data_IF_069016420540
#
_entry.id   IF_069016420540
#
_cell.length_a   1.000
_cell.length_b   1.000
_cell.length_c   1.000
_cell.angle_alpha   90.00
_cell.angle_beta   90.00
_cell.angle_gamma   90.00
#
_symmetry.space_group_name_H-M   'P 1'
#
loop_
_entity.id
_entity.type
_entity.pdbx_description
1 polymer ?
#
# COMPACT_ATOMS: atom_id res chain seq x y z
N UNK A 1 -62.09 71.92 -90.15
CA UNK A 1 -61.30 71.98 -89.06
C UNK A 1 -61.28 71.41 -87.71
N UNK A 2 -62.59 70.95 -87.38
CA UNK A 2 -62.50 70.25 -85.93
C UNK A 2 -62.52 68.53 -85.73
N UNK A 3 -61.55 68.14 -86.55
CA UNK A 3 -61.55 66.70 -86.87
C UNK A 3 -59.92 66.82 -86.68
N UNK A 4 -59.25 67.44 -87.03
CA UNK A 4 -57.48 67.47 -87.21
C UNK A 4 -57.10 68.20 -85.74
N UNK A 5 -57.80 69.17 -85.14
CA UNK A 5 -57.56 69.25 -83.37
C UNK A 5 -57.53 68.43 -82.95
N UNK A 6 -58.43 67.02 -82.81
CA UNK A 6 -59.30 66.42 -82.25
C UNK A 6 -58.15 65.21 -82.30
N UNK A 7 -57.65 64.31 -83.54
CA UNK A 7 -56.11 63.59 -83.78
C UNK A 7 -55.04 64.16 -82.98
N UNK A 8 -55.03 65.64 -83.52
CA UNK A 8 -53.55 65.74 -82.89
C UNK A 8 -53.62 66.17 -81.24
N UNK A 9 -54.40 66.32 -80.83
CA UNK A 9 -54.47 66.10 -79.28
C UNK A 9 -54.71 64.78 -78.70
N UNK A 10 -54.87 63.61 -79.34
CA UNK A 10 -54.69 62.48 -79.00
C UNK A 10 -53.59 61.78 -79.22
N UNK A 11 -52.96 62.18 -80.71
CA UNK A 11 -51.44 61.56 -80.84
C UNK A 11 -50.51 62.55 -79.86
N UNK A 12 -50.76 63.98 -79.19
CA UNK A 12 -49.87 64.36 -77.84
C UNK A 12 -50.46 63.40 -76.92
N UNK A 13 -51.06 63.27 -76.56
CA UNK A 13 -51.73 62.23 -75.77
C UNK A 13 -50.58 60.74 -75.30
N UNK A 14 -50.90 60.42 -76.59
CA UNK A 14 -49.66 59.14 -76.77
C UNK A 14 -48.52 59.58 -76.35
N UNK A 15 -47.94 60.79 -77.33
CA UNK A 15 -46.29 60.67 -77.04
C UNK A 15 -46.23 61.11 -75.60
N UNK A 16 -46.93 61.77 -74.63
CA UNK A 16 -46.85 62.24 -73.65
C UNK A 16 -46.76 60.88 -72.43
N UNK A 17 -47.72 59.90 -72.83
CA UNK A 17 -48.30 58.67 -72.36
C UNK A 17 -46.34 57.88 -72.58
N UNK A 18 -46.26 57.74 -74.00
CA UNK A 18 -44.84 56.86 -74.61
C UNK A 18 -43.91 57.90 -73.73
N UNK A 19 -43.39 59.32 -73.76
CA UNK A 19 -42.40 59.43 -72.71
C UNK A 19 -42.54 59.64 -71.27
N UNK A 20 -43.64 59.31 -70.23
CA UNK A 20 -43.91 58.46 -69.44
C UNK A 20 -43.36 57.46 -69.43
N UNK A 21 -43.96 56.88 -69.94
CA UNK A 21 -43.55 55.14 -69.78
C UNK A 21 -41.84 55.22 -70.06
N UNK A 22 -41.36 55.79 -71.37
CA UNK A 22 -39.91 55.41 -71.64
C UNK A 22 -39.27 56.13 -70.39
N UNK A 23 -39.42 56.68 -69.68
CA UNK A 23 -38.70 57.38 -68.55
C UNK A 23 -38.87 56.53 -66.63
N UNK A 24 -39.77 55.51 -67.05
CA UNK A 24 -40.58 54.47 -65.69
C UNK A 24 -39.61 53.44 -66.10
N UNK A 25 -39.29 52.99 -67.88
CA UNK A 25 -38.48 51.98 -68.11
C UNK A 25 -37.00 52.44 -68.09
N UNK A 26 -36.73 53.45 -68.11
CA UNK A 26 -35.01 53.74 -68.01
C UNK A 26 -35.05 53.72 -66.09
N UNK A 27 -35.53 54.30 -65.61
CA UNK A 27 -36.00 54.14 -63.94
C UNK A 27 -35.47 52.23 -63.52
N UNK A 28 -36.72 51.32 -63.72
CA UNK A 28 -36.60 50.24 -63.71
C UNK A 28 -35.48 49.46 -64.57
N UNK A 29 -34.73 49.78 -65.46
CA UNK A 29 -33.66 49.33 -65.76
C UNK A 29 -32.40 49.97 -64.91
N UNK A 30 -32.53 51.34 -64.54
CA UNK A 30 -31.15 51.54 -63.67
C UNK A 30 -31.41 50.60 -61.84
N UNK A 31 -32.63 50.50 -61.59
CA UNK A 31 -32.65 49.83 -60.59
C UNK A 31 -32.64 48.50 -60.99
N UNK A 32 -32.82 47.71 -61.67
CA UNK A 32 -32.54 46.39 -61.73
C UNK A 32 -30.89 46.18 -62.34
N UNK A 33 -30.19 47.24 -62.72
CA UNK A 33 -28.96 47.49 -63.16
C UNK A 33 -28.40 47.47 -61.31
N UNK A 34 -28.69 48.59 -60.69
CA UNK A 34 -28.72 48.39 -59.20
C UNK A 34 -28.61 47.12 -58.49
N UNK A 35 -29.75 46.32 -58.58
CA UNK A 35 -30.64 45.49 -57.89
C UNK A 35 -29.01 44.48 -58.50
N UNK A 36 -28.95 43.93 -59.57
CA UNK A 36 -27.79 42.87 -60.07
C UNK A 36 -26.28 42.93 -59.33
N UNK A 37 -26.05 44.54 -59.29
CA UNK A 37 -24.62 44.40 -58.69
C UNK A 37 -24.88 43.59 -56.85
N UNK A 38 -26.05 44.41 -56.63
CA UNK A 38 -26.24 44.06 -55.20
C UNK A 38 -25.75 42.21 -55.36
N UNK A 39 -26.68 41.65 -55.92
CA UNK A 39 -26.71 39.72 -56.53
C UNK A 39 -25.53 39.58 -56.44
N UNK A 40 -25.08 40.03 -57.57
CA UNK A 40 -23.54 39.98 -57.42
C UNK A 40 -22.28 39.95 -56.10
N UNK A 41 -22.46 40.90 -55.61
CA UNK A 41 -21.90 41.00 -54.57
C UNK A 41 -22.02 40.12 -53.45
N UNK A 42 -23.45 39.58 -53.57
CA UNK A 42 -23.68 38.80 -51.89
C UNK A 42 -23.23 37.66 -52.82
N UNK A 43 -23.98 37.06 -53.58
CA UNK A 43 -23.29 35.76 -54.18
C UNK A 43 -21.51 35.38 -53.80
N UNK A 44 -21.19 36.77 -54.20
CA UNK A 44 -19.13 36.70 -53.83
C UNK A 44 -19.03 36.58 -52.42
N UNK A 45 -19.65 37.36 -51.87
CA UNK A 45 -19.71 37.37 -50.17
C UNK A 45 -20.35 35.90 -49.90
N UNK A 46 -21.24 35.30 -50.61
CA UNK A 46 -21.67 33.84 -50.28
C UNK A 46 -20.72 32.67 -50.63
N UNK A 47 -19.94 32.74 -51.66
CA UNK A 47 -18.54 31.59 -51.95
C UNK A 47 -17.86 32.08 -50.82
N UNK A 48 -17.13 33.33 -50.62
CA UNK A 48 -16.43 33.36 -49.50
C UNK A 48 -16.45 32.78 -48.60
N UNK A 49 -17.32 32.88 -47.67
CA UNK A 49 -18.01 32.23 -46.52
C UNK A 49 -18.60 30.77 -46.29
N UNK A 50 -18.63 30.12 -48.01
CA UNK A 50 -18.61 28.79 -47.88
C UNK A 50 -17.21 27.86 -48.15
N UNK A 51 -16.44 28.97 -48.58
CA UNK A 51 -14.86 28.51 -48.51
C UNK A 51 -14.28 28.65 -46.89
N UNK A 52 -14.35 29.70 -46.58
CA UNK A 52 -14.44 29.89 -45.05
C UNK A 52 -14.45 28.48 -44.04
N UNK A 53 -16.28 28.50 -44.58
CA UNK A 53 -17.38 27.19 -43.47
C UNK A 53 -16.43 26.30 -44.08
N UNK A 54 -15.85 25.61 -45.05
CA UNK A 54 -15.33 23.99 -45.42
C UNK A 54 -14.16 23.96 -44.64
N UNK A 55 -13.23 25.41 -44.83
CA UNK A 55 -11.93 25.03 -43.36
C UNK A 55 -12.20 24.95 -42.31
N UNK A 56 -13.02 25.52 -41.84
CA UNK A 56 -13.30 25.31 -40.08
C UNK A 56 -13.91 23.75 -40.23
N UNK A 57 -14.81 24.05 -40.86
CA UNK A 57 -15.38 22.10 -40.88
C UNK A 57 -14.08 21.16 -41.12
N UNK A 58 -13.26 20.88 -41.81
CA UNK A 58 -12.16 20.62 -42.38
C UNK A 58 -11.00 20.73 -41.06
N UNK A 59 -10.76 21.48 -40.33
CA UNK A 59 -10.25 21.51 -39.23
C UNK A 59 -10.04 21.23 -38.03
N UNK A 60 -11.93 21.29 -37.53
CA UNK A 60 -12.99 20.77 -36.59
C UNK A 60 -12.77 19.23 -36.61
N UNK A 61 -12.77 18.54 -37.74
CA UNK A 61 -12.91 16.88 -38.23
C UNK A 61 -11.23 16.62 -37.88
N UNK A 62 -10.05 17.16 -38.03
CA UNK A 62 -8.86 17.40 -37.88
C UNK A 62 -8.40 16.94 -36.19
N UNK A 63 -9.17 18.07 -35.72
CA UNK A 63 -8.67 18.16 -34.05
C UNK A 63 -9.63 17.50 -33.15
N UNK A 64 -11.18 16.64 -33.74
CA UNK A 64 -11.87 15.62 -33.35
C UNK A 64 -11.02 14.28 -33.56
N UNK A 65 -10.66 14.04 -34.90
CA UNK A 65 -9.64 13.07 -34.83
C UNK A 65 -8.28 12.66 -33.89
N UNK A 66 -7.94 14.11 -33.51
CA UNK A 66 -6.69 13.59 -32.60
C UNK A 66 -7.40 13.69 -31.09
N UNK A 67 -8.42 14.28 -30.72
CA UNK A 67 -8.73 14.11 -29.63
C UNK A 67 -9.36 12.60 -29.49
N UNK A 68 -10.04 11.80 -30.54
CA UNK A 68 -10.19 10.80 -30.19
C UNK A 68 -9.28 9.55 -30.72
N UNK A 69 -8.17 10.03 -31.24
CA UNK A 69 -6.90 9.07 -30.90
C UNK A 69 -6.09 9.25 -29.75
N UNK A 70 -6.41 10.32 -28.56
CA UNK A 70 -5.56 10.25 -27.22
C UNK A 70 -6.75 9.97 -26.42
N UNK A 71 -7.75 10.14 -26.47
CA UNK A 71 -8.94 9.35 -26.17
C UNK A 71 -8.78 7.51 -26.21
N UNK A 72 -8.80 7.17 -27.09
CA UNK A 72 -8.24 5.62 -27.16
C UNK A 72 -6.92 5.39 -26.46
N UNK A 73 -6.00 6.20 -26.77
CA UNK A 73 -4.87 6.00 -26.01
C UNK A 73 -5.05 5.70 -24.35
N UNK A 74 -6.06 7.13 -23.86
CA UNK A 74 -5.93 7.40 -22.68
C UNK A 74 -7.26 5.75 -21.93
N UNK A 75 -7.54 5.09 -22.64
CA UNK A 75 -8.59 3.80 -22.60
C UNK A 75 -7.84 2.63 -22.60
N UNK A 76 -6.58 2.67 -22.96
CA UNK A 76 -5.55 1.36 -22.98
C UNK A 76 -4.52 1.57 -22.25
N UNK A 77 -4.08 2.98 -21.70
CA UNK A 77 -3.39 3.12 -20.15
C UNK A 77 -4.49 2.81 -19.26
N UNK A 78 -5.28 3.51 -19.09
CA UNK A 78 -6.48 2.42 -18.46
C UNK A 78 -6.73 1.41 -18.00
N UNK A 79 -6.87 0.77 -18.85
CA UNK A 79 -6.72 -0.77 -19.34
C UNK A 79 -5.72 -1.90 -18.14
N UNK A 80 -4.11 -1.03 -19.02
CA UNK A 80 -3.17 -1.83 -18.32
C UNK A 80 -2.98 -1.32 -16.61
N UNK A 81 -3.84 -0.12 -16.46
CA UNK A 81 -3.49 0.34 -15.24
C UNK A 81 -4.81 -0.88 -14.46
N UNK A 82 -5.51 -0.75 -14.68
CA UNK A 82 -6.85 -2.15 -14.36
C UNK A 82 -6.51 -3.21 -14.10
N UNK A 83 -5.70 -4.09 -15.10
CA UNK A 83 -5.36 -5.02 -15.29
C UNK A 83 -3.91 -5.18 -14.34
N UNK A 84 -2.98 -4.19 -14.33
CA UNK A 84 -2.37 -4.20 -12.79
C UNK A 84 -2.78 -4.07 -11.41
N UNK A 85 -3.93 -3.39 -11.54
CA UNK A 85 -4.89 -3.89 -10.29
C UNK A 85 -5.53 -4.78 -9.51
N UNK A 86 -6.04 -5.14 -10.28
CA UNK A 86 -6.61 -6.65 -10.69
C UNK A 86 -5.65 -7.82 -10.25
N UNK A 87 -4.13 -7.44 -10.70
CA UNK A 87 -2.98 -8.96 -11.04
C UNK A 87 -2.86 -8.09 -9.07
N UNK A 88 -2.26 -7.70 -8.60
CA UNK A 88 -2.03 -7.01 -7.51
C UNK A 88 -3.25 -7.79 -6.21
N UNK A 89 -4.52 -7.49 -6.09
CA UNK A 89 -5.74 -8.01 -5.70
C UNK A 89 -5.56 -9.09 -5.51
N UNK A 90 -5.53 -9.99 -6.90
CA UNK A 90 -5.36 -11.51 -6.56
C UNK A 90 -4.10 -11.94 -6.03
N UNK A 91 -2.76 -11.29 -6.54
CA UNK A 91 -1.91 -11.56 -5.34
C UNK A 91 -2.03 -11.31 -3.66
N UNK A 92 -2.98 -10.38 -2.94
CA UNK A 92 -3.10 -10.11 -2.06
C UNK A 92 -3.95 -11.58 -1.51
N UNK A 93 -5.45 -11.26 -2.36
CA UNK A 93 -6.20 -12.59 -1.80
C UNK A 93 -5.54 -13.95 -1.61
N UNK A 94 -4.67 -14.20 -2.47
CA UNK A 94 -4.14 -15.46 -2.42
C UNK A 94 -3.05 -15.83 -1.25
N UNK A 95 -2.47 -14.50 -0.32
CA UNK A 95 -1.89 -14.62 0.61
C UNK A 95 -2.70 -14.29 1.62
N UNK A 96 -4.13 -14.09 1.50
CA UNK A 96 -4.81 -14.21 3.06
C UNK A 96 -5.08 -15.43 3.21
N UNK A 97 -5.57 -16.64 2.84
CA UNK A 97 -5.43 -18.09 3.80
C UNK A 97 -3.87 -18.65 4.28
N UNK A 98 -2.69 -18.26 3.31
CA UNK A 98 -1.44 -18.19 4.28
C UNK A 98 -1.46 -17.36 5.50
N UNK A 99 -1.62 -16.15 5.58
CA UNK A 99 -1.68 -15.11 7.02
C UNK A 99 -2.70 -16.14 7.65
N UNK A 100 -4.08 -16.22 7.50
CA UNK A 100 -4.60 -17.00 8.59
C UNK A 100 -4.36 -18.69 8.77
N UNK A 101 -3.46 -19.46 8.50
CA UNK A 101 -2.88 -20.40 8.83
C UNK A 101 -1.92 -19.87 9.43
N UNK A 102 -0.76 -19.09 9.00
CA UNK A 102 0.04 -18.77 10.28
C UNK A 102 -0.25 -18.50 11.61
N UNK A 103 -1.39 -17.25 11.64
CA UNK A 103 -2.43 -16.83 12.97
C UNK A 103 -2.16 -17.99 13.73
N UNK A 104 -3.25 -18.94 13.24
CA UNK A 104 -3.33 -19.99 13.75
C UNK A 104 -2.00 -21.43 14.52
N UNK A 105 -1.25 -20.83 13.72
CA UNK A 105 0.13 -21.91 14.27
C UNK A 105 0.66 -21.01 15.40
N UNK A 106 0.73 -20.08 15.26
CA UNK A 106 1.16 -18.56 16.21
C UNK A 106 0.23 -19.08 17.66
N UNK A 107 -1.29 -18.69 17.28
CA UNK A 107 -2.11 -19.20 18.64
C UNK A 107 -1.45 -20.65 19.16
N UNK A 108 -1.91 -21.27 18.33
CA UNK A 108 -1.10 -23.20 19.00
C UNK A 108 -0.20 -22.93 19.30
N UNK A 109 0.97 -22.41 19.25
CA UNK A 109 2.33 -22.21 19.53
C UNK A 109 1.99 -21.78 21.13
N UNK A 110 1.58 -20.35 21.55
CA UNK A 110 1.18 -19.57 22.13
C UNK A 110 0.33 -20.47 23.87
N UNK A 111 -0.43 -21.20 22.82
CA UNK A 111 -1.41 -21.96 24.17
C UNK A 111 -0.44 -23.23 24.79
N UNK A 112 0.19 -24.05 23.82
CA UNK A 112 1.06 -24.66 24.26
C UNK A 112 2.30 -24.64 25.00
N UNK A 113 3.05 -23.37 24.82
CA UNK A 113 4.31 -22.77 25.51
C UNK A 113 3.24 -22.59 27.14
N UNK A 114 2.29 -21.89 26.92
CA UNK A 114 1.77 -21.47 28.42
C UNK A 114 1.42 -22.80 29.09
N UNK A 115 1.08 -23.55 28.69
CA UNK A 115 0.38 -25.06 29.22
C UNK A 115 1.63 -25.28 30.20
N UNK A 116 3.11 -25.40 29.46
CA UNK A 116 4.40 -25.56 29.74
C UNK A 116 4.77 -25.16 30.85
N UNK A 117 4.61 -23.42 30.77
CA UNK A 117 4.78 -22.56 31.85
C UNK A 117 3.63 -22.84 33.01
N UNK A 118 2.79 -23.21 32.76
CA UNK A 118 1.92 -23.59 34.12
C UNK A 118 2.59 -25.16 34.72
N UNK A 119 2.93 -25.89 34.13
CA UNK A 119 3.31 -27.18 34.46
C UNK A 119 4.48 -27.05 35.22
N UNK A 120 5.89 -25.94 34.55
CA UNK A 120 6.94 -25.58 35.31
C UNK A 120 6.54 -24.82 36.67
N UNK A 121 6.25 -23.97 36.31
CA UNK A 121 6.30 -22.74 37.57
C UNK A 121 4.43 -23.92 38.16
N UNK A 122 4.69 -24.44 38.98
CA UNK A 122 3.11 -25.07 39.68
C UNK A 122 2.85 -24.45 41.06
N UNK A 123 4.01 -23.43 41.21
CA UNK A 123 4.20 -22.83 42.74
C UNK A 123 3.46 -21.12 42.51
N UNK A 124 2.89 -20.28 41.63
CA UNK A 124 3.51 -19.08 41.86
C UNK A 124 2.29 -18.37 40.44
N UNK A 125 1.61 -18.82 39.71
CA UNK A 125 0.71 -18.50 38.77
C UNK A 125 -0.57 -17.98 39.32
N UNK A 126 -0.84 -16.81 40.29
CA UNK A 126 -2.00 -15.97 40.13
C UNK A 126 -2.47 -16.28 38.77
N UNK A 127 -4.01 -16.76 38.65
CA UNK A 127 -4.50 -16.58 37.37
C UNK A 127 -4.85 -15.42 36.97
N UNK A 128 -4.81 -14.54 35.80
CA UNK A 128 -5.58 -13.06 35.55
C UNK A 128 -4.76 -12.80 34.12
N UNK A 129 -3.24 -12.56 33.94
CA UNK A 129 -3.19 -11.63 33.13
C UNK A 129 -2.88 -11.72 31.48
N UNK A 130 -2.74 -13.40 31.59
CA UNK A 130 -1.53 -13.69 30.21
C UNK A 130 -2.96 -14.57 29.50
N UNK A 131 -3.81 -14.89 29.95
CA UNK A 131 -4.74 -15.94 29.12
C UNK A 131 -6.30 -15.07 28.30
N UNK A 132 -5.72 -14.52 27.23
CA UNK A 132 -6.53 -14.19 26.32
C UNK A 132 -5.65 -13.95 25.15
N UNK A 133 -5.39 -15.08 23.90
CA UNK A 133 -4.98 -15.42 23.03
C UNK A 133 -5.82 -14.34 22.22
N UNK A 134 -5.28 -13.14 22.27
CA UNK A 134 -5.29 -11.99 21.14
C UNK A 134 -5.17 -11.47 19.97
N UNK A 135 -4.92 -12.73 19.16
CA UNK A 135 -4.42 -13.09 18.25
C UNK A 135 -5.20 -14.14 17.19
N UNK A 136 -6.53 -13.59 16.83
CA UNK A 136 -7.82 -14.18 16.63
C UNK A 136 -7.62 -13.98 14.96
N UNK A 137 -7.54 -15.12 13.62
CA UNK A 137 -7.73 -14.53 12.19
C UNK A 137 -8.76 -13.68 12.05
N UNK A 138 -8.38 -12.45 11.42
CA UNK A 138 -9.79 -11.05 11.24
C UNK A 138 -9.88 -11.42 10.03
N UNK A 139 -11.10 -11.91 9.42
CA UNK A 139 -11.16 -12.57 8.52
C UNK A 139 -10.89 -11.46 6.89
N UNK A 140 -11.02 -10.24 7.67
CA UNK A 140 -11.17 -8.32 6.75
C UNK A 140 -9.78 -7.93 6.53
N UNK A 141 -9.19 -7.99 7.09
CA UNK A 141 -8.22 -6.83 7.00
C UNK A 141 -6.16 -7.94 7.06
N UNK A 142 -5.99 -7.69 5.94
CA UNK A 142 -4.02 -8.28 5.95
C UNK A 142 -3.57 -8.33 6.56
N UNK A 143 -3.31 -6.35 6.93
CA UNK A 143 -2.60 -5.31 7.06
C UNK A 143 -3.09 -5.70 8.95
N UNK A 144 -4.09 -5.87 9.14
CA UNK A 144 -4.15 -6.57 10.54
C UNK A 144 -3.65 -7.57 11.11
N UNK A 145 -4.15 -8.68 9.84
CA UNK A 145 -3.66 -10.59 10.15
C UNK A 145 -2.01 -9.99 10.34
N UNK A 146 -1.43 -9.48 9.68
CA UNK A 146 -0.15 -9.51 9.63
C UNK A 146 0.68 -8.43 11.16
N UNK A 147 -0.21 -7.91 11.63
CA UNK A 147 0.04 -6.96 12.88
C UNK A 147 0.29 -7.61 14.15
N UNK A 148 -1.08 -8.28 14.13
CA UNK A 148 -1.52 -9.97 14.78
C UNK A 148 -0.94 -10.94 15.01
N UNK A 149 0.44 -11.15 14.09
CA UNK A 149 0.88 -12.27 13.57
C UNK A 149 2.42 -11.92 14.19
N UNK A 150 2.43 -10.87 14.12
CA UNK A 150 4.07 -10.20 14.45
C UNK A 150 4.50 -10.05 16.15
N UNK A 151 2.93 -9.74 16.65
CA UNK A 151 2.31 -9.37 17.94
C UNK A 151 2.42 -10.56 18.82
N UNK A 152 1.94 -12.00 18.07
CA UNK A 152 1.45 -13.71 18.66
C UNK A 152 3.02 -14.29 18.49
N UNK A 153 4.05 -13.41 17.61
CA UNK A 153 5.49 -14.06 17.13
C UNK A 153 6.33 -13.27 18.43
N UNK A 154 6.29 -12.18 18.85
CA UNK A 154 6.92 -11.45 20.13
C UNK A 154 6.19 -12.18 20.80
N UNK A 155 5.40 -12.38 21.55
CA UNK A 155 4.67 -13.01 22.81
C UNK A 155 5.69 -14.90 23.03
N UNK A 156 5.51 -15.40 21.68
CA UNK A 156 5.94 -16.95 21.83
C UNK A 156 7.50 -16.21 21.97
N UNK A 157 8.19 -15.56 21.52
CA UNK A 157 9.24 -14.98 21.93
C UNK A 157 9.53 -15.28 23.46
N UNK A 158 9.12 -14.41 23.82
CA UNK A 158 8.60 -13.85 25.72
C UNK A 158 8.41 -15.18 26.49
N UNK A 159 7.30 -15.97 25.58
CA UNK A 159 7.04 -17.26 26.68
C UNK A 159 7.83 -18.50 26.58
N UNK A 160 8.79 -17.91 25.37
CA UNK A 160 9.89 -19.53 25.49
C UNK A 160 10.93 -18.99 26.04
N UNK A 161 11.21 -17.54 26.23
CA UNK A 161 12.02 -17.22 27.31
C UNK A 161 11.94 -17.88 28.89
N UNK A 162 10.54 -17.65 28.92
CA UNK A 162 10.23 -17.98 30.33
C UNK A 162 10.45 -19.19 30.67
N UNK A 163 9.83 -20.36 29.75
CA UNK A 163 9.82 -21.82 30.01
C UNK A 163 11.23 -21.90 30.21
N UNK A 164 11.82 -21.81 29.59
CA UNK A 164 14.10 -21.21 29.39
C UNK A 164 14.18 -21.73 30.82
N UNK A 165 13.75 -20.07 31.73
CA UNK A 165 14.61 -19.26 32.36
C UNK A 165 13.58 -20.81 33.80
N UNK A 166 12.28 -20.81 33.99
CA UNK A 166 11.76 -21.60 34.67
C UNK A 166 12.13 -22.98 34.69
N UNK A 167 12.10 -23.39 33.53
CA UNK A 167 13.31 -24.74 33.60
C UNK A 167 14.64 -25.11 34.15
N UNK A 168 15.55 -23.89 33.92
CA UNK A 168 16.31 -23.79 34.34
C UNK A 168 16.48 -23.69 35.87
N UNK A 169 15.58 -23.12 36.51
CA UNK A 169 15.27 -23.00 38.08
C UNK A 169 14.71 -24.43 38.73
N UNK A 170 13.84 -24.69 37.68
CA UNK A 170 13.33 -26.32 38.61
C UNK A 170 14.42 -27.22 38.37
N UNK A 171 15.71 -27.24 37.30
CA UNK A 171 16.11 -28.26 37.18
C UNK A 171 17.38 -28.02 38.54
N UNK A 172 17.46 -27.07 38.80
CA UNK A 172 19.09 -26.37 39.42
C UNK A 172 18.17 -26.85 40.78
N UNK A 173 16.99 -26.62 41.45
CA UNK A 173 16.24 -27.16 42.41
C UNK A 173 16.38 -28.60 42.45
N UNK A 174 15.91 -29.70 41.49
CA UNK A 174 16.18 -30.68 41.42
C UNK A 174 17.84 -31.44 41.63
N UNK A 175 18.40 -30.71 40.84
CA UNK A 175 19.76 -31.11 41.32
C UNK A 175 20.56 -31.17 42.45
N UNK A 176 20.06 -30.11 43.37
CA UNK A 176 20.30 -29.70 44.54
C UNK A 176 19.65 -30.54 45.89
N UNK A 177 18.74 -31.03 45.39
CA UNK A 177 18.05 -32.21 45.88
C UNK A 177 18.31 -33.32 45.67
N UNK A 178 18.87 -33.96 44.92
CA UNK A 178 19.48 -35.12 44.67
C UNK A 178 20.86 -35.04 44.62
N UNK A 179 21.24 -34.35 44.79
CA UNK A 179 22.81 -34.29 45.70
C UNK A 179 22.46 -34.30 46.94
N UNK A 180 21.73 -33.72 47.64
CA UNK A 180 21.67 -33.60 49.08
C UNK A 180 20.89 -35.38 49.69
N UNK A 181 19.85 -36.04 48.67
CA UNK A 181 19.63 -37.50 48.54
C UNK A 181 20.55 -38.38 48.45
N UNK A 182 21.68 -37.62 47.52
CA UNK A 182 22.99 -38.57 47.65
C UNK A 182 23.59 -38.82 48.60
N UNK A 183 24.05 -37.96 49.19
CA UNK A 183 24.76 -37.64 50.35
C UNK A 183 24.40 -38.28 51.45
N UNK A 184 22.94 -38.22 51.93
CA UNK A 184 21.99 -38.88 52.64
C UNK A 184 22.43 -40.81 52.14
N UNK A 185 22.23 -41.23 50.95
CA UNK A 185 22.23 -42.63 50.32
C UNK A 185 23.99 -42.79 51.12
N UNK A 186 24.95 -41.96 50.71
CA UNK A 186 26.22 -42.49 50.49
C UNK A 186 26.31 -42.78 52.35
N UNK A 187 25.90 -41.54 53.22
CA UNK A 187 26.39 -42.06 55.11
C UNK A 187 25.75 -43.01 55.18
N UNK A 188 24.14 -43.29 54.80
CA UNK A 188 23.57 -44.66 55.01
C UNK A 188 24.09 -46.08 54.67
N UNK A 189 24.92 -45.91 52.98
CA UNK A 189 25.77 -47.04 53.02
C UNK A 189 26.88 -47.25 53.83
N UNK A 190 27.87 -45.83 54.31
CA UNK A 190 28.63 -46.11 55.08
C UNK A 190 28.01 -46.69 56.65
N UNK A 191 27.39 -46.53 57.34
CA UNK A 191 27.04 -46.61 58.54
C UNK A 191 26.40 -48.39 58.26
N UNK A 192 25.66 -48.35 56.86
CA UNK A 192 25.69 -49.75 56.67
C UNK A 192 27.36 -50.99 56.96
N UNK A 193 27.71 -50.96 55.84
CA UNK A 193 29.40 -51.00 55.74
C UNK A 193 29.53 -51.41 57.68
N UNK A 194 29.81 -50.45 57.97
CA UNK A 194 30.75 -50.38 59.30
C UNK A 194 29.62 -51.37 60.21
N UNK A 195 28.23 -50.89 60.35
CA UNK A 195 27.15 -51.83 61.35
C UNK A 195 27.66 -54.05 60.71
N UNK A 196 28.14 -53.47 59.22
CA UNK A 196 28.41 -55.07 58.72
C UNK A 196 29.76 -55.20 59.42
N UNK A 197 30.64 -54.52 59.50
CA UNK A 197 31.82 -55.32 59.74
C UNK A 197 32.29 -55.07 61.81
N UNK A 198 31.35 -54.45 62.36
CA UNK A 198 31.03 -54.67 63.71
C UNK A 198 30.27 -56.21 63.64
N UNK A 199 28.89 -56.60 63.24
CA UNK A 199 28.66 -57.73 63.17
C UNK A 199 29.40 -59.06 62.58
N UNK A 200 30.04 -58.57 61.76
CA UNK A 200 31.04 -59.93 61.57
C UNK A 200 32.07 -59.99 62.25
N UNK A 201 33.06 -59.02 62.74
CA UNK A 201 33.62 -58.69 63.97
C UNK A 201 33.21 -59.93 65.16
N UNK A 202 31.69 -59.22 66.09
CA UNK A 202 31.11 -59.81 66.81
C UNK A 202 31.02 -61.52 66.58
N UNK A 203 30.57 -61.95 65.12
CA UNK A 203 30.18 -63.10 65.28
C UNK A 203 32.01 -63.95 64.51
N UNK A 204 32.71 -63.34 64.61
CA UNK A 204 34.15 -64.37 64.25
C UNK A 204 35.40 -64.60 66.05
N UNK A 205 34.76 -63.41 66.58
CA UNK A 205 35.11 -63.20 68.22
C UNK A 205 34.43 -64.68 68.68
N UNK A 206 32.93 -64.51 68.34
CA UNK A 206 31.97 -65.89 68.96
C UNK A 206 32.50 -67.22 68.67
N UNK A 207 33.45 -67.27 67.12
CA UNK A 207 33.91 -67.94 66.56
C UNK A 207 35.26 -68.40 66.67
N UNK A 208 36.03 -67.36 67.29
CA UNK A 208 37.73 -67.70 68.21
C UNK A 208 37.56 -68.37 69.42
N UNK A 209 36.10 -68.08 70.26
CA UNK A 209 36.40 -68.21 71.67
C UNK A 209 35.99 -69.63 71.57
N UNK A 210 37.16 -70.72 72.15
CA UNK A 210 36.64 -72.16 72.55
C UNK A 210 35.27 -72.73 72.19
N UNK A 211 34.42 -72.69 71.43
CA UNK A 211 33.09 -73.55 71.71
C UNK A 211 32.62 -74.65 71.83
N UNK A 212 33.80 -75.20 72.25
CA UNK A 212 34.22 -76.68 72.60
C UNK A 212 33.50 -77.17 74.24
N UNK A 213 34.07 -76.25 75.11
CA UNK A 213 33.79 -76.49 76.70
C UNK A 213 32.82 -75.45 77.30
N UNK A 214 31.96 -73.77 76.36
CA UNK A 214 31.35 -72.90 77.28
C UNK A 214 29.59 -73.39 76.62
N UNK A 215 29.25 -73.46 75.01
CA UNK A 215 28.38 -73.56 74.74
C UNK A 215 27.88 -75.02 74.99
N UNK A 216 27.88 -75.80 75.66
CA UNK A 216 27.44 -77.19 76.33
C UNK A 216 27.03 -76.57 77.83
N UNK A 217 27.19 -75.32 78.24
CA UNK A 217 26.25 -75.02 79.69
C UNK A 217 25.51 -74.25 78.73
N UNK A 218 25.49 -73.63 77.92
CA UNK A 218 24.31 -72.45 77.43
C UNK A 218 23.42 -73.36 76.84
N UNK A 219 23.80 -73.95 76.18
CA UNK A 219 22.30 -75.27 75.66
C UNK A 219 21.73 -76.06 76.69
N UNK A 220 22.54 -76.16 77.53
CA UNK A 220 22.07 -76.86 79.40
C UNK A 220 21.01 -75.71 79.93
N UNK A 221 21.27 -74.54 79.87
CA UNK A 221 20.65 -73.72 80.59
C UNK A 221 19.35 -73.38 79.88
N UNK A 222 19.28 -73.35 78.22
CA UNK A 222 18.54 -73.18 77.59
C UNK A 222 17.55 -74.39 77.66
N UNK A 223 17.55 -75.58 77.83
CA UNK A 223 17.53 -76.64 77.57
C UNK A 223 16.36 -77.13 79.06
N UNK A 224 17.34 -76.18 80.32
CA UNK A 224 16.98 -76.16 81.78
C UNK A 224 15.44 -74.81 81.66
N UNK A 225 15.48 -73.69 80.81
CA UNK A 225 14.91 -72.85 80.67
C UNK A 225 13.63 -73.45 80.00
N UNK A 226 13.98 -74.10 79.17
CA UNK A 226 12.89 -74.54 78.18
C UNK A 226 11.86 -75.94 79.24
N UNK A 227 12.60 -76.26 80.11
CA UNK A 227 12.04 -77.74 80.84
C UNK A 227 10.74 -76.75 81.85
N UNK A 228 11.62 -75.43 82.26
CA UNK A 228 10.67 -74.72 83.18
C UNK A 228 9.50 -73.86 83.03
N UNK A 229 9.38 -73.96 81.15
CA UNK A 229 8.19 -73.10 80.46
C UNK A 229 7.28 -74.64 79.66
N UNK A 230 7.77 -76.19 80.43
CA UNK A 230 7.37 -77.16 79.94
C UNK A 230 7.64 -77.65 78.72
N UNK A 231 8.51 -77.25 78.11
CA UNK A 231 8.80 -77.74 76.61
C UNK A 231 9.79 -78.56 76.82
N UNK A 232 10.28 -79.98 76.37
CA UNK A 232 11.77 -80.84 76.74
C UNK A 232 11.97 -81.40 75.01
N UNK A 233 12.86 -80.62 75.04
CA UNK A 233 13.57 -80.48 73.74
C UNK A 233 15.25 -80.92 74.30
N UNK A 234 16.15 -82.05 73.16
CA UNK A 234 17.27 -81.80 73.49
C UNK A 234 18.20 -82.11 72.20
N UNK A 235 19.43 -81.22 72.73
CA UNK A 235 19.96 -80.79 71.12
C UNK A 235 21.08 -81.65 71.06
N UNK A 236 21.11 -83.07 71.29
CA UNK A 236 22.20 -83.96 70.96
C UNK A 236 22.24 -84.66 69.27
N UNK A 237 22.69 -84.64 67.91
CA UNK A 237 23.59 -84.71 67.06
C UNK A 237 23.69 -84.14 65.97
N UNK A 238 24.73 -83.54 65.55
CA UNK A 238 25.37 -83.85 64.36
C UNK A 238 26.29 -82.71 63.78
N UNK A 239 27.64 -83.12 64.47
CA UNK A 239 28.80 -82.47 63.68
C UNK A 239 29.91 -83.68 64.04
N UNK A 240 30.12 -84.34 62.72
CA UNK A 240 30.83 -85.06 62.68
C UNK A 240 32.17 -84.34 61.79
N UNK A 241 33.45 -84.50 62.49
CA UNK A 241 34.38 -83.67 62.01
C UNK A 241 35.46 -84.31 60.73
N UNK A 242 36.27 -84.05 60.09
CA UNK A 242 37.12 -84.41 59.29
C UNK A 242 38.62 -83.79 58.95
N UNK A 243 39.60 -83.93 60.27
CA UNK A 243 40.60 -83.74 59.77
C UNK A 243 40.90 -84.62 58.58
N UNK A 244 41.95 -84.71 57.55
CA UNK A 244 43.05 -84.90 57.33
C UNK A 244 44.30 -83.95 56.57
N UNK A 245 45.07 -84.52 57.14
CA UNK A 245 46.81 -83.72 56.58
C UNK A 245 47.86 -84.45 55.27
N UNK A 246 48.40 -83.74 55.18
CA UNK A 246 50.12 -84.09 54.56
C UNK A 246 49.64 -83.24 52.76
N UNK A 247 50.49 -83.17 52.10
CA UNK A 247 52.13 -82.45 52.33
C UNK A 247 52.61 -82.98 51.03
N UNK A 248 54.05 -82.61 50.75
CA UNK A 248 54.99 -82.39 49.51
C UNK A 248 54.66 -81.76 47.85
N UNK A 249 55.72 -80.83 48.04
CA UNK A 249 56.72 -80.47 47.29
C UNK A 249 56.22 -80.96 45.88
N UNK A 250 56.41 -79.73 44.65
CA UNK A 250 57.54 -79.95 43.77
C UNK A 250 57.14 -79.23 42.39
N UNK A 251 58.48 -78.45 42.20
CA UNK A 251 58.81 -78.05 40.84
C UNK A 251 57.72 -78.28 39.80
N UNK A 252 57.76 -77.54 38.25
CA UNK A 252 57.33 -77.74 37.31
C UNK A 252 56.51 -77.58 36.63
N UNK A 253 56.13 -76.23 35.65
CA UNK A 253 55.65 -76.07 34.74
C UNK A 253 55.66 -74.66 33.48
N UNK A 254 56.91 -74.48 32.97
CA UNK A 254 56.97 -73.02 31.88
C UNK A 254 55.73 -73.25 31.29
N UNK A 255 54.27 -72.91 31.45
CA UNK A 255 53.40 -73.42 30.34
C UNK A 255 52.24 -71.86 30.84
N UNK A 256 52.45 -71.74 31.96
CA UNK A 256 51.18 -70.55 32.04
C UNK A 256 52.12 -68.81 31.61
N UNK A 257 53.45 -68.87 31.44
CA UNK A 257 53.80 -67.42 30.45
C UNK A 257 53.33 -67.70 29.07
N UNK A 258 53.33 -68.82 28.38
CA UNK A 258 53.46 -68.98 27.35
C UNK A 258 51.89 -68.24 26.83
N UNK A 259 50.63 -68.79 27.44
CA UNK A 259 49.66 -69.01 27.88
C UNK A 259 48.92 -67.21 27.92
N UNK A 260 49.63 -66.50 29.06
CA UNK A 260 49.91 -64.89 29.57
C UNK A 260 50.06 -64.55 28.11
N UNK A 261 50.95 -64.89 27.03
CA UNK A 261 51.52 -63.69 26.03
C UNK A 261 50.99 -64.21 25.22
N UNK A 262 49.79 -65.43 24.73
CA UNK A 262 48.91 -65.74 23.53
C UNK A 262 47.38 -64.96 24.02
N UNK A 263 47.42 -64.59 25.38
CA UNK A 263 46.52 -63.57 25.90
C UNK A 263 46.50 -62.14 25.47
N UNK A 264 47.67 -62.09 25.99
CA UNK A 264 48.67 -60.23 25.99
C UNK A 264 48.43 -60.01 24.37
N UNK A 265 48.76 -61.12 23.45
CA UNK A 265 49.14 -60.88 21.88
C UNK A 265 47.68 -60.61 21.47
N UNK A 266 46.28 -61.65 22.36
CA UNK A 266 44.79 -61.50 21.30
C UNK A 266 44.31 -60.29 22.07
N UNK A 267 44.59 -59.33 23.18
CA UNK A 267 43.92 -58.13 23.22
C UNK A 267 44.44 -57.07 22.73
N UNK A 268 46.16 -57.33 22.89
CA UNK A 268 46.43 -56.65 21.60
C UNK A 268 46.39 -56.13 20.28
N UNK A 269 46.18 -57.28 19.71
CA UNK A 269 45.49 -57.67 18.56
C UNK A 269 43.53 -56.95 18.34
N UNK A 270 42.99 -57.07 19.51
CA UNK A 270 41.63 -56.63 19.37
C UNK A 270 42.00 -55.04 19.48
N UNK A 271 42.72 -54.42 20.47
CA UNK A 271 42.72 -53.21 20.39
C UNK A 271 43.41 -52.69 19.06
N UNK A 272 44.21 -53.17 18.32
CA UNK A 272 44.79 -52.88 17.22
C UNK A 272 43.53 -52.73 16.13
N UNK A 273 42.41 -54.08 15.59
CA UNK A 273 41.32 -54.09 15.47
C UNK A 273 39.79 -52.61 15.41
N UNK A 274 40.25 -52.58 16.92
CA UNK A 274 39.34 -51.75 17.59
C UNK A 274 39.52 -50.15 16.80
N UNK A 275 40.74 -50.02 17.16
CA UNK A 275 41.34 -48.74 16.53
C UNK A 275 41.71 -48.49 15.00
N UNK A 276 41.37 -49.80 14.36
CA UNK A 276 41.49 -49.50 13.00
C UNK A 276 40.12 -49.37 12.38
N UNK A 277 39.18 -49.78 12.86
CA UNK A 277 37.78 -49.85 12.80
C UNK A 277 37.36 -47.95 13.55
N UNK A 278 37.93 -47.90 14.55
CA UNK A 278 37.96 -46.11 14.75
C UNK A 278 38.57 -45.11 13.79
N UNK A 279 39.85 -45.62 12.75
CA UNK A 279 40.57 -44.76 12.32
C UNK A 279 39.30 -44.72 11.12
N UNK A 280 39.22 -46.09 10.70
CA UNK A 280 38.12 -45.76 9.50
C UNK A 280 36.97 -44.79 9.35
N UNK A 281 36.08 -45.18 10.83
CA UNK A 281 35.01 -44.11 11.00
C UNK A 281 35.27 -42.70 11.23
N UNK A 282 36.73 -42.42 11.75
CA UNK A 282 37.11 -40.65 11.81
C UNK A 282 37.26 -40.28 10.35
N UNK A 283 37.96 -41.16 9.22
CA UNK A 283 38.56 -41.16 8.25
C UNK A 283 36.87 -40.46 7.39
N UNK A 284 35.54 -41.66 7.13
CA UNK A 284 34.77 -41.10 6.84
C UNK A 284 33.74 -39.92 7.35
N UNK A 285 33.66 -39.70 8.52
CA UNK A 285 33.30 -38.21 8.99
C UNK A 285 34.10 -37.31 8.77
N UNK A 286 35.32 -37.37 8.67
CA UNK A 286 36.53 -35.85 7.88
C UNK A 286 35.41 -35.47 6.42
N UNK A 287 35.93 -37.08 5.61
CA UNK A 287 35.59 -36.68 4.33
C UNK A 287 33.90 -36.09 4.17
N UNK A 288 32.78 -36.52 5.06
CA UNK A 288 31.55 -36.17 5.08
C UNK A 288 31.91 -34.67 5.11
N UNK A 289 32.41 -34.19 6.47
CA UNK A 289 32.78 -32.59 6.84
C UNK A 289 33.72 -32.16 5.61
N UNK A 290 33.87 -33.06 5.29
CA UNK A 290 34.70 -31.51 3.99
C UNK A 290 33.63 -31.77 2.78
N UNK A 291 32.93 -32.80 2.41
CA UNK A 291 31.77 -32.09 1.61
C UNK A 291 30.78 -31.39 1.86
N UNK A 292 30.25 -31.28 3.05
CA UNK A 292 29.63 -30.20 3.70
C UNK A 292 30.33 -28.93 3.50
N UNK A 293 31.73 -28.44 3.96
CA UNK A 293 31.87 -27.75 4.08
C UNK A 293 32.38 -27.03 2.37
N UNK A 294 32.38 -27.97 1.59
CA UNK A 294 32.10 -27.13 -0.05
C UNK A 294 31.01 -27.30 -0.40
N UNK A 295 29.75 -27.65 0.17
CA UNK A 295 28.59 -27.12 -0.01
C UNK A 295 28.13 -25.87 0.50
N UNK A 296 28.55 -25.79 1.30
CA UNK A 296 28.46 -24.55 2.49
C UNK A 296 29.26 -22.81 1.58
N UNK A 297 30.97 -23.60 1.38
CA UNK A 297 31.08 -22.74 0.40
C UNK A 297 30.56 -22.09 -0.72
N UNK A 298 29.96 -22.89 -1.36
CA UNK A 298 29.29 -22.50 -2.93
C UNK A 298 28.40 -21.99 -2.76
N UNK A 299 27.38 -22.23 -1.34
CA UNK A 299 26.49 -21.80 -1.03
C UNK A 299 26.49 -20.06 -0.92
N UNK A 300 27.46 -20.08 0.19
CA UNK A 300 28.31 -18.46 0.24
C UNK A 300 28.56 -17.58 -1.14
N UNK A 301 29.33 -18.66 -1.54
CA UNK A 301 29.79 -17.89 -2.78
C UNK A 301 28.39 -17.12 -3.81
N UNK A 302 27.28 -18.41 -3.81
CA UNK A 302 26.24 -17.71 -4.81
C UNK A 302 25.38 -16.40 -3.98
N UNK A 303 25.38 -16.71 -2.90
CA UNK A 303 24.95 -15.59 -1.88
C UNK A 303 25.99 -14.63 -2.25
N UNK A 304 27.12 -14.33 -2.38
CA UNK A 304 27.57 -13.32 -2.55
C UNK A 304 27.67 -12.41 -3.81
N UNK A 305 27.48 -13.29 -4.66
CA UNK A 305 26.76 -12.56 -5.90
C UNK A 305 25.74 -12.24 -6.05
N UNK A 306 24.74 -12.86 -5.29
CA UNK A 306 23.29 -12.41 -5.58
C UNK A 306 23.02 -10.80 -4.56
N UNK A 307 23.84 -10.70 -3.95
CA UNK A 307 24.14 -9.94 -3.35
C UNK A 307 24.38 -8.90 -3.77
N UNK A 308 25.86 -9.38 -5.01
CA UNK A 308 26.49 -8.57 -5.75
C UNK A 308 25.78 -7.67 -7.06
N UNK A 309 24.95 -8.48 -7.41
CA UNK A 309 23.90 -8.28 -8.17
C UNK A 309 23.15 -7.20 -7.33
N UNK A 310 22.03 -7.38 -6.55
CA UNK A 310 21.17 -6.58 -6.00
C UNK A 310 21.57 -5.20 -5.58
N UNK A 311 23.11 -5.54 -4.96
CA UNK A 311 23.32 -3.84 -4.67
C UNK A 311 24.04 -3.08 -6.18
N UNK A 312 23.93 -3.86 -7.08
CA UNK A 312 24.39 -3.09 -8.36
C UNK A 312 22.84 -2.58 -8.88
N UNK A 313 21.90 -3.52 -9.08
CA UNK A 313 20.64 -2.93 -9.24
C UNK A 313 19.94 -1.24 -8.59
N UNK A 314 20.14 -1.74 -7.13
CA UNK A 314 20.02 -0.46 -6.16
C UNK A 314 20.68 0.50 -6.34
N UNK A 315 21.92 0.96 -6.75
CA UNK A 315 22.76 1.98 -7.44
C UNK A 315 22.12 2.49 -8.57
N UNK A 316 21.71 1.72 -9.58
CA UNK A 316 21.00 1.67 -10.94
C UNK A 316 19.73 2.50 -10.74
N UNK A 317 18.76 2.21 -9.28
CA UNK A 317 17.67 2.94 -9.16
C UNK A 317 17.67 3.98 -8.60
N UNK A 318 18.65 4.36 -7.64
CA UNK A 318 19.61 5.37 -6.99
C UNK A 318 19.61 6.03 -8.20
N UNK A 319 20.23 6.08 -8.89
CA UNK A 319 20.41 7.15 -10.07
C UNK A 319 19.59 7.74 -11.32
N UNK A 320 18.51 6.50 -11.42
CA UNK A 320 17.22 6.78 -12.00
C UNK A 320 16.35 8.01 -11.37
N UNK A 321 16.25 7.53 -10.09
CA UNK A 321 15.73 8.19 -8.47
C UNK A 321 16.45 9.74 -8.97
N UNK A 322 17.43 10.09 -8.73
CA UNK A 322 17.95 11.38 -8.80
C UNK A 322 18.02 11.89 -9.93
N UNK A 323 17.79 11.36 -11.18
CA UNK A 323 17.45 12.24 -12.63
C UNK A 323 15.98 12.13 -12.80
N UNK A 324 15.40 11.72 -12.54
CA UNK A 324 13.88 11.74 -12.02
C UNK A 324 13.22 12.99 -10.96
N UNK A 325 14.03 13.06 -9.93
CA UNK A 325 13.82 14.25 -9.49
C UNK A 325 14.73 15.47 -9.48
N UNK A 326 15.28 15.27 -10.61
CA UNK A 326 16.39 16.72 -11.78
C UNK A 326 15.56 17.07 -12.14
N UNK A 327 14.60 15.89 -12.77
CA UNK A 327 13.73 16.48 -14.37
C UNK A 327 12.09 16.82 -13.78
N UNK A 328 11.89 16.53 -12.68
CA UNK A 328 10.61 17.42 -11.54
C UNK A 328 10.98 18.32 -11.60
N UNK A 329 12.50 18.58 -10.95
CA UNK A 329 12.41 20.27 -10.68
C UNK A 329 12.82 21.25 -11.61
N UNK A 330 12.89 20.68 -12.77
CA UNK A 330 13.39 21.65 -14.24
C UNK A 330 11.50 21.24 -14.19
N UNK A 331 10.76 20.83 -14.77
CA UNK A 331 9.08 20.94 -15.17
C UNK A 331 8.39 21.80 -14.00
N UNK A 332 8.83 21.77 -12.75
CA UNK A 332 8.55 22.86 -11.68
C UNK A 332 8.96 24.34 -12.22
N UNK A 333 10.14 24.65 -12.52
CA UNK A 333 10.67 26.02 -13.01
C UNK A 333 9.85 26.40 -13.88
N UNK A 334 9.35 25.27 -15.23
CA UNK A 334 8.58 25.65 -16.17
C UNK A 334 7.62 26.12 -15.94
N UNK A 335 6.74 25.13 -15.22
CA UNK A 335 5.08 25.43 -14.97
C UNK A 335 5.22 26.84 -14.02
N UNK A 336 6.38 27.19 -13.39
CA UNK A 336 6.00 28.30 -12.32
C UNK A 336 5.90 29.80 -13.33
N UNK A 337 7.34 29.57 -14.18
CA UNK A 337 7.20 30.67 -15.47
C UNK A 337 5.72 30.14 -16.14
N UNK A 338 5.16 29.36 -16.95
CA UNK A 338 4.14 29.74 -17.46
C UNK A 338 2.88 29.93 -16.10
N UNK A 339 2.70 29.62 -15.53
CA UNK A 339 1.65 30.42 -14.32
C UNK A 339 2.47 32.03 -14.41
N UNK A 340 3.22 32.42 -13.85
CA UNK A 340 3.36 34.10 -14.12
C UNK A 340 3.16 34.85 -15.33
N UNK A 341 3.81 34.40 -16.51
CA UNK A 341 2.99 34.56 -18.11
C UNK A 341 1.94 34.76 -18.16
N UNK A 342 0.53 33.77 -17.60
CA UNK A 342 -0.62 33.50 -17.78
C UNK A 342 -1.00 34.54 -16.46
N UNK A 343 -0.55 34.63 -15.78
CA UNK A 343 -1.45 36.11 -14.61
C UNK A 343 -0.46 37.33 -15.56
N UNK A 344 0.78 37.61 -16.27
CA UNK A 344 0.26 38.72 -16.78
C UNK A 344 -0.53 39.33 -17.91
N UNK A 345 -0.38 38.01 -18.37
CA UNK A 345 -2.02 38.02 -19.68
C UNK A 345 -3.32 38.36 -19.28
N UNK A 346 -3.44 37.76 -18.06
CA UNK A 346 -4.65 37.93 -17.66
C UNK A 346 -5.02 39.46 -16.80
N UNK A 347 -4.10 39.70 -16.48
CA UNK A 347 -4.11 41.35 -15.77
C UNK A 347 -4.12 42.50 -16.93
N UNK A 348 -3.43 41.95 -18.23
CA UNK A 348 -2.78 42.52 -19.73
C UNK A 348 -4.75 42.68 -19.97
N UNK A 349 -5.21 41.38 -20.45
CA UNK A 349 -6.60 41.56 -20.73
C UNK A 349 -7.79 41.94 -19.90
N UNK A 350 -7.87 41.85 -18.83
CA UNK A 350 -8.47 43.07 -17.76
C UNK A 350 -8.19 44.22 -17.86
N UNK A 351 -7.22 45.09 -18.20
CA UNK A 351 -7.21 45.97 -18.21
C UNK A 351 -7.73 46.68 -19.26
N UNK A 352 -7.48 45.68 -20.74
CA UNK A 352 -7.82 45.97 -21.62
C UNK A 352 -9.65 46.45 -21.92
N UNK A 353 -10.06 45.27 -21.18
CA UNK A 353 -11.45 45.15 -21.11
C UNK A 353 -12.45 46.39 -20.19
N UNK A 354 -11.17 46.84 -18.95
CA UNK A 354 -11.36 48.18 -18.45
C UNK A 354 -11.53 49.20 -19.35
N UNK A 355 -10.73 49.25 -19.98
CA UNK A 355 -10.46 50.64 -20.77
C UNK A 355 -11.96 50.68 -22.10
N UNK A 356 -12.12 49.49 -22.62
CA UNK A 356 -12.96 49.60 -23.69
C UNK A 356 -13.82 49.73 -23.19
N UNK A 357 -14.76 49.21 -22.11
CA UNK A 357 -16.41 49.58 -21.06
C UNK A 357 -16.10 51.43 -20.52
N UNK A 358 -15.09 51.12 -20.12
CA UNK A 358 -14.63 53.18 -20.50
C UNK A 358 -14.96 53.92 -21.34
N UNK A 359 -14.22 53.71 -22.61
CA UNK A 359 -14.76 54.43 -24.10
C UNK A 359 -16.05 53.66 -23.97
N UNK A 360 -16.61 52.87 -23.89
CA UNK A 360 -18.39 52.72 -24.48
C UNK A 360 -19.14 53.61 -23.27
N UNK A 361 -18.57 53.52 -22.57
CA UNK A 361 -19.45 54.50 -21.29
C UNK A 361 -19.20 56.33 -21.90
N UNK A 362 -18.31 56.12 -22.36
CA UNK A 362 -18.21 57.78 -22.44
C UNK A 362 -19.17 57.77 -24.33
N UNK A 363 -19.13 57.22 -24.92
CA UNK A 363 -19.97 56.96 -26.61
C UNK A 363 -21.33 57.54 -26.22
N UNK A 364 -21.87 55.86 -24.76
CA UNK A 364 -23.02 56.13 -24.48
C UNK A 364 -23.49 57.64 -23.75
N UNK A 365 -22.79 58.32 -23.10
CA UNK A 365 -22.98 59.85 -22.91
C UNK A 365 -22.57 60.47 -23.70
N UNK A 366 -21.90 60.32 -24.75
CA UNK A 366 -22.20 61.85 -25.97
C UNK A 366 -23.01 61.34 -27.20
N UNK A 367 -23.67 60.31 -27.11
CA UNK A 367 -24.80 59.86 -27.88
C UNK A 367 -26.29 60.49 -27.04
N UNK A 368 -26.37 60.54 -25.95
CA UNK A 368 -27.07 60.90 -25.08
C UNK A 368 -27.57 62.27 -24.74
N UNK A 369 -26.01 63.19 -24.72
CA UNK A 369 -26.22 64.34 -24.99
C UNK A 369 -26.23 65.02 -26.56
N UNK A 370 -26.32 64.72 -27.65
CA UNK A 370 -26.84 64.63 -28.69
C UNK A 370 -27.60 64.44 -28.81
N UNK A 371 -28.51 63.19 -28.66
CA UNK A 371 -30.31 62.74 -28.46
C UNK A 371 -31.10 63.75 -27.81
N UNK A 372 -30.50 64.73 -26.82
CA UNK A 372 -30.96 65.56 -25.90
C UNK A 372 -31.07 66.98 -27.09
N UNK A 373 -29.81 67.33 -27.24
CA UNK A 373 -29.51 68.64 -28.62
C UNK A 373 -30.45 68.62 -29.48
N UNK A 374 -30.60 67.26 -30.37
CA UNK A 374 -31.54 67.29 -31.10
C UNK A 374 -32.91 67.45 -30.93
N UNK A 375 -33.96 66.81 -29.84
CA UNK A 375 -34.93 67.08 -29.30
C UNK A 375 -35.42 68.43 -28.81
N UNK A 376 -33.96 69.28 -28.51
CA UNK A 376 -34.28 70.61 -27.87
C UNK A 376 -34.25 71.57 -29.56
N UNK A 377 -33.27 71.08 -30.27
CA UNK A 377 -33.70 71.71 -31.38
C UNK A 377 -34.88 71.09 -32.46
N UNK A 378 -35.01 70.20 -32.25
CA UNK A 378 -36.45 69.92 -32.88
C UNK A 378 -37.92 70.74 -32.61
N UNK A 379 -37.78 70.67 -31.08
CA UNK A 379 -38.59 71.75 -30.17
C UNK A 379 -38.94 73.12 -30.78
N UNK A 380 -37.41 73.76 -30.87
CA UNK A 380 -36.62 75.52 -31.47
C UNK A 380 -37.55 75.24 -32.73
N UNK A 381 -37.48 74.16 -33.54
CA UNK A 381 -37.72 74.13 -35.14
C UNK A 381 -39.41 74.47 -35.26
N UNK A 382 -40.31 73.57 -34.46
CA UNK A 382 -41.84 73.48 -33.81
C UNK A 382 -42.08 74.76 -33.71
N UNK A 383 -41.35 75.54 -32.57
CA UNK A 383 -42.07 76.66 -32.08
C UNK A 383 -41.42 77.97 -33.13
N UNK A 384 -40.52 77.71 -33.82
CA UNK A 384 -40.26 79.01 -34.77
C UNK A 384 -41.35 78.50 -36.08
N UNK A 385 -41.48 77.59 -36.58
CA UNK A 385 -42.49 76.88 -37.54
C UNK A 385 -44.13 77.64 -37.21
N UNK A 386 -44.59 77.71 -36.37
CA UNK A 386 -45.42 77.97 -35.37
C UNK A 386 -45.77 80.03 -35.78
N UNK A 387 -44.58 80.20 -35.39
CA UNK A 387 -44.00 81.83 -34.75
C UNK A 387 -44.40 82.13 -36.35
N UNK A 388 -43.82 81.79 -37.18
CA UNK A 388 -43.97 81.54 -38.89
C UNK A 388 -45.08 81.70 -39.40
N UNK A 389 -45.74 80.62 -39.13
CA UNK A 389 -47.89 80.56 -39.17
C UNK A 389 -48.29 81.71 -38.60
N UNK A 390 -48.08 82.00 -37.84
CA UNK A 390 -48.64 83.21 -37.18
C UNK A 390 -48.44 84.92 -38.08
N UNK A 391 -47.48 84.73 -38.06
CA UNK A 391 -46.42 85.97 -39.40
C UNK A 391 -47.18 85.73 -40.87
N UNK A 392 -47.21 84.81 -40.60
CA UNK A 392 -47.96 84.46 -42.17
C UNK A 392 -49.57 84.86 -42.30
N UNK A 393 -50.12 84.35 -41.37
CA UNK A 393 -51.59 84.71 -41.35
C UNK A 393 -51.51 86.12 -40.84
N UNK A 394 -50.89 86.55 -39.54
CA UNK A 394 -50.94 88.37 -39.80
C UNK A 394 -50.86 88.47 -41.25
N UNK A 395 -49.34 88.46 -41.62
CA UNK A 395 -49.38 89.21 -43.38
C UNK A 395 -50.87 89.06 -44.21
N UNK A 396 -51.59 87.86 -44.35
CA UNK A 396 -52.38 87.65 -45.03
C UNK A 396 -53.66 88.70 -44.43
N UNK A 397 -53.98 88.64 -43.71
CA UNK A 397 -54.63 89.71 -42.92
C UNK A 397 -54.50 90.83 -43.43
N UNK A 398 -53.51 91.36 -43.41
CA UNK A 398 -53.19 93.09 -43.69
C UNK A 398 -52.84 92.92 -45.32
N UNK A 399 -52.58 91.99 -45.93
CA UNK A 399 -52.91 92.05 -47.49
C UNK A 399 -54.10 92.38 -47.95
N UNK A 400 -55.48 91.42 -47.07
CA UNK A 400 -56.73 91.02 -47.17
C UNK A 400 -57.21 92.43 -46.94
N UNK A 401 -57.20 93.61 -46.08
CA UNK A 401 -57.30 94.76 -45.49
C UNK A 401 -57.11 95.76 -46.53
N UNK A 402 -55.94 95.72 -47.23
CA UNK A 402 -55.30 96.14 -48.34
C UNK A 402 -55.99 96.51 -49.53
N UNK A 403 -56.40 95.08 -49.86
CA UNK A 403 -56.95 94.48 -51.06
C UNK A 403 -58.18 95.67 -51.12
N UNK A 404 -59.08 95.09 -49.74
CA UNK A 404 -60.47 95.60 -49.63
C UNK A 404 -60.15 97.37 -49.79
N UNK A 405 -59.38 97.88 -49.07
CA UNK A 405 -59.46 99.15 -49.07
C UNK A 405 -59.19 99.94 -50.90
N UNK A 406 -58.24 99.04 -51.05
CA UNK A 406 -57.98 99.45 -53.05
C UNK A 406 -59.76 98.99 -53.61
N UNK A 407 -59.85 98.26 -53.31
CA UNK A 407 -61.57 98.05 -54.48
C UNK A 407 -62.51 98.83 -53.96
N UNK A 408 -62.12 99.41 -52.13
CA UNK A 408 -63.20 100.60 -52.20
C UNK A 408 -62.58 101.87 -52.32
N UNK A 409 -61.22 102.27 -52.72
CA UNK A 409 -61.03 103.30 -53.45
C UNK A 409 -61.03 103.78 -55.07
N UNK A 410 -61.32 102.23 -55.39
CA UNK A 410 -61.19 102.26 -57.26
C UNK A 410 -63.33 102.40 -57.05
N UNK A 411 -63.92 101.89 -56.39
CA UNK A 411 -65.49 102.07 -56.08
C UNK A 411 -65.57 103.45 -56.04
N UNK A 412 -64.88 103.92 -55.38
CA UNK A 412 -64.92 105.40 -54.83
C UNK A 412 -64.76 106.41 -55.78
N UNK A 413 -63.90 106.04 -57.00
CA UNK A 413 -62.83 106.71 -58.19
C UNK A 413 -64.43 106.54 -59.18
N UNK A 414 -65.08 105.14 -59.01
CA UNK A 414 -66.03 104.91 -60.12
C UNK A 414 -67.20 105.65 -60.24
N UNK A 415 -67.55 105.57 -58.65
CA UNK A 415 -68.83 106.71 -58.51
C UNK A 415 -68.67 108.35 -58.50
N UNK A 416 -67.64 108.72 -58.73
CA UNK A 416 -67.75 110.22 -58.32
C UNK A 416 -67.62 111.03 -57.36
N UNK A 417 -67.27 110.29 -56.30
CA UNK A 417 -66.93 111.06 -54.92
C UNK A 417 -65.51 110.89 -54.50
#
# INVERSE_FOLDING_TARGET
>A
MKLGHRWSREIMRLLLRFRSLRRTISGLRDEVSKKTSVVENLEKSMAEKDEKKADMEKEMSEKLNSVENEVAGLRELVGEYDDKLRNLELKMDSRRPLLVEQLNLVSKIHDRLYDVIKIVDASKMDQSDLSESMFLPQETDIEENIRASLAGMESICELTRMVVEKTKDLVEERSHEVKSLSETVSRLVKEKEHIGSLLRGALSRRTSTDLSSKTNELFKVAENGLREAGIDFRFSNHLGGGKDAYSYDKDDAPETERDEIYALAGALENIIKQSQLEIIELQHSVEELRVEASLLKENVEAQAKELSYRKQCIEELEEKERVANENVEGLMMDIAAAEEEITRWKVAAQQEAAAGKAVEQEFVAQLSAIRQELEEAKQAVVESEKKLKFKEETAACCHGSKRRCREILEIGRLKGI
#
